data_IF_514313577778
#
_entry.id   IF_514313577778
#
_cell.length_a   1.000
_cell.length_b   1.000
_cell.length_c   1.000
_cell.angle_alpha   90.00
_cell.angle_beta   90.00
_cell.angle_gamma   90.00
#
_symmetry.space_group_name_H-M   'P 1'
#
loop_
_entity.id
_entity.type
_entity.pdbx_description
1 polymer ?
#
# COMPACT_ATOMS: atom_id res chain seq x y z
N UNK A 1 14.11 -18.12 24.45
CA UNK A 1 13.71 -19.57 23.36
C UNK A 1 12.51 -19.73 23.40
N UNK A 2 11.83 -18.56 23.34
CA UNK A 2 10.15 -18.25 22.93
C UNK A 2 9.62 -17.89 22.14
N UNK A 3 10.49 -17.36 21.55
CA UNK A 3 10.00 -16.32 19.87
C UNK A 3 9.76 -17.09 18.97
N UNK A 4 10.31 -18.11 18.58
CA UNK A 4 10.43 -18.69 17.22
C UNK A 4 8.83 -19.53 17.38
N UNK A 5 8.25 -19.96 18.21
CA UNK A 5 6.95 -20.39 17.77
C UNK A 5 5.86 -20.19 17.25
N UNK A 6 5.82 -18.46 17.66
CA UNK A 6 4.58 -17.57 17.29
C UNK A 6 4.44 -17.42 15.86
N UNK A 7 5.78 -16.88 15.32
CA UNK A 7 5.65 -17.15 13.88
C UNK A 7 5.49 -17.86 12.84
N UNK A 8 5.71 -19.56 13.31
CA UNK A 8 5.31 -20.51 12.67
C UNK A 8 4.05 -20.96 12.51
N UNK A 9 3.14 -20.66 13.32
CA UNK A 9 1.62 -20.85 13.95
C UNK A 9 0.91 -19.69 12.65
N UNK A 10 1.55 -18.62 12.65
CA UNK A 10 1.11 -17.22 11.84
C UNK A 10 1.05 -17.75 10.42
N UNK A 11 2.55 -18.40 10.09
CA UNK A 11 2.89 -18.72 8.59
C UNK A 11 1.78 -19.65 8.18
N UNK A 12 1.13 -20.68 9.33
CA UNK A 12 0.34 -21.87 8.64
C UNK A 12 -0.79 -21.42 8.29
N UNK A 13 -1.69 -20.41 9.21
CA UNK A 13 -2.73 -19.71 9.16
C UNK A 13 -2.66 -19.08 7.86
N UNK A 14 -1.60 -18.42 7.42
CA UNK A 14 -1.38 -17.41 5.92
C UNK A 14 -1.47 -18.44 4.96
N UNK A 15 -0.96 -19.14 5.27
CA UNK A 15 -0.72 -20.33 3.87
C UNK A 15 -1.87 -20.90 3.66
N UNK A 16 -3.23 -21.34 4.50
CA UNK A 16 -3.94 -21.37 4.64
C UNK A 16 -5.01 -20.84 3.62
N UNK A 17 -4.71 -19.81 3.85
CA UNK A 17 -5.71 -18.22 3.77
C UNK A 17 -5.45 -18.42 1.87
N UNK A 18 -3.80 -18.61 1.91
CA UNK A 18 -3.05 -18.39 0.33
C UNK A 18 -3.24 -19.41 -1.09
N UNK A 19 -3.95 -20.67 -0.42
CA UNK A 19 -4.75 -21.46 -1.07
C UNK A 19 -6.20 -22.05 -1.37
N UNK A 20 -6.63 -21.59 -0.28
CA UNK A 20 -8.42 -21.37 -0.28
C UNK A 20 -9.03 -20.54 -1.30
N UNK A 21 -9.51 -20.50 -2.50
CA UNK A 21 -9.85 -19.71 -3.40
C UNK A 21 -10.63 -18.71 -2.68
N UNK A 22 -10.98 -17.98 -1.53
CA UNK A 22 -11.83 -17.43 -0.83
C UNK A 22 -12.10 -16.25 -1.62
N UNK A 23 -13.66 -16.32 -2.22
CA UNK A 23 -13.66 -15.21 -2.77
C UNK A 23 -14.05 -13.82 -1.91
N UNK A 24 -13.03 -12.19 -2.64
CA UNK A 24 -13.50 -10.78 -2.01
C UNK A 24 -14.47 -10.99 -1.37
N UNK A 25 -15.74 -11.19 -1.73
CA UNK A 25 -17.12 -11.25 -1.39
C UNK A 25 -17.29 -12.02 -0.03
N UNK A 26 -16.78 -13.39 -0.02
CA UNK A 26 -16.48 -14.32 1.17
C UNK A 26 -15.74 -13.56 2.43
N UNK A 27 -14.93 -12.85 2.31
CA UNK A 27 -13.87 -12.05 3.29
C UNK A 27 -15.07 -11.17 3.67
N UNK A 28 -15.17 -10.16 2.73
CA UNK A 28 -16.38 -9.10 3.17
C UNK A 28 -17.47 -9.60 4.14
N UNK A 29 -18.28 -10.15 3.49
CA UNK A 29 -19.11 -11.37 4.52
C UNK A 29 -18.84 -11.26 5.29
N UNK A 30 -17.87 -12.20 5.85
CA UNK A 30 -17.08 -12.37 7.39
C UNK A 30 -16.64 -11.12 7.86
N UNK A 31 -15.99 -10.33 7.49
CA UNK A 31 -15.36 -9.26 8.11
C UNK A 31 -16.21 -7.77 8.22
N UNK A 32 -17.69 -8.14 8.95
CA UNK A 32 -18.67 -6.96 8.91
C UNK A 32 -18.67 -5.37 8.05
N UNK A 33 -18.25 -6.12 6.71
CA UNK A 33 -18.18 -5.19 5.70
C UNK A 33 -16.77 -4.19 6.02
N UNK A 34 -15.68 -4.32 6.55
CA UNK A 34 -14.84 -3.21 7.06
C UNK A 34 -13.25 -3.92 6.70
N UNK A 35 -12.94 -3.46 5.69
CA UNK A 35 -11.40 -4.09 4.92
C UNK A 35 -10.70 -2.41 4.79
N UNK A 36 -9.13 -3.01 4.74
CA UNK A 36 -8.40 -2.10 3.94
C UNK A 36 -7.87 -2.29 2.68
N UNK A 37 -8.06 -0.73 1.83
CA UNK A 37 -7.89 -1.34 0.33
C UNK A 37 -6.62 -0.81 0.03
N UNK A 38 -5.75 -1.95 -1.17
CA UNK A 38 -4.77 -1.26 -1.05
C UNK A 38 -4.44 -1.28 -2.79
N UNK A 39 -4.32 0.04 -3.34
CA UNK A 39 -4.63 0.51 -4.65
C UNK A 39 -3.25 0.25 -5.20
N UNK A 40 -2.91 -0.74 -6.14
CA UNK A 40 -1.73 -1.42 -6.63
C UNK A 40 -1.48 -0.75 -7.46
N UNK A 41 -0.63 0.36 -8.25
CA UNK A 41 -0.09 0.92 -9.47
C UNK A 41 -0.51 -0.79 -10.44
N UNK A 42 -1.52 -0.14 -11.71
CA UNK A 42 -1.85 -1.73 -12.86
C UNK A 42 -0.54 -1.39 -13.70
N UNK A 43 0.44 -0.53 -13.92
CA UNK A 43 1.87 -0.73 -14.49
C UNK A 43 3.23 -0.97 -14.03
N UNK A 44 3.00 -1.00 -12.87
CA UNK A 44 4.29 -1.80 -11.71
C UNK A 44 3.91 -3.34 -12.03
N UNK A 45 5.07 -3.68 -12.86
CA UNK A 45 5.56 -4.94 -12.10
C UNK A 45 5.87 -4.71 -10.51
N UNK A 46 5.67 -6.02 -9.72
CA UNK A 46 5.66 -6.10 -8.36
C UNK A 46 6.39 -4.67 -7.70
N UNK A 47 5.99 -4.07 -6.62
CA UNK A 47 6.62 -3.20 -6.20
C UNK A 47 8.00 -3.82 -5.07
N UNK A 48 8.76 -4.22 -5.59
CA UNK A 48 9.98 -4.75 -4.80
C UNK A 48 11.08 -3.84 -4.05
N UNK A 49 10.76 -3.85 -2.30
CA UNK A 49 11.66 -3.63 -1.47
C UNK A 49 13.01 -3.60 -1.36
N UNK A 50 13.87 -2.84 -1.33
CA UNK A 50 15.41 -2.93 -1.42
C UNK A 50 15.90 -4.08 -0.26
N UNK A 51 16.89 -4.73 -0.18
CA UNK A 51 17.20 -5.90 0.22
C UNK A 51 17.90 -4.93 1.10
N UNK A 52 18.05 -4.93 3.04
CA UNK A 52 18.77 -4.59 4.04
C UNK A 52 20.12 -4.91 3.47
N UNK A 53 21.16 -3.80 3.46
CA UNK A 53 22.71 -4.31 3.87
C UNK A 53 23.05 -4.94 4.63
N UNK A 54 22.83 -6.32 4.92
CA UNK A 54 23.34 -6.50 6.23
C UNK A 54 24.69 -7.44 6.20
N UNK A 55 25.42 -7.31 7.60
CA UNK A 55 26.84 -7.72 7.50
C UNK A 55 26.92 -9.37 7.22
N UNK A 56 28.06 -9.82 6.73
CA UNK A 56 27.97 -10.95 6.26
C UNK A 56 27.85 -12.52 6.85
N UNK A 57 28.09 -12.05 8.11
CA UNK A 57 28.29 -12.80 9.74
C UNK A 57 26.06 -13.13 9.31
N UNK A 58 25.55 -12.36 9.34
CA UNK A 58 24.15 -11.61 9.63
C UNK A 58 23.26 -12.72 8.39
N UNK A 59 24.30 -12.29 6.86
CA UNK A 59 23.55 -13.10 5.89
C UNK A 59 23.26 -14.98 6.44
N UNK A 60 24.36 -15.05 7.05
CA UNK A 60 23.97 -16.89 7.00
C UNK A 60 22.85 -16.92 8.15
N UNK A 61 22.90 -16.25 9.21
CA UNK A 61 21.21 -16.36 10.19
C UNK A 61 20.15 -15.85 9.46
N UNK A 62 20.10 -14.86 8.65
CA UNK A 62 18.87 -14.17 8.45
C UNK A 62 18.19 -15.06 6.97
N UNK A 63 17.17 -15.42 7.52
CA UNK A 63 16.28 -16.61 6.55
C UNK A 63 15.54 -15.57 6.05
N UNK A 64 15.72 -14.41 5.21
CA UNK A 64 15.02 -13.76 4.63
C UNK A 64 15.48 -12.90 3.17
N UNK A 65 16.42 -14.02 2.42
CA UNK A 65 17.23 -13.52 1.63
C UNK A 65 16.80 -12.68 -0.02
N UNK A 66 15.12 -13.17 -0.23
CA UNK A 66 15.04 -12.96 -1.37
C UNK A 66 14.00 -11.35 -1.57
N UNK A 67 13.88 -10.71 -2.82
CA UNK A 67 13.11 -9.50 -3.20
C UNK A 67 12.12 -9.83 -2.79
N UNK A 68 11.59 -8.53 -1.47
CA UNK A 68 10.53 -8.38 -0.40
C UNK A 68 9.37 -7.96 -1.26
N UNK A 69 8.14 -7.95 -1.55
CA UNK A 69 7.30 -6.88 -2.25
C UNK A 69 6.23 -6.46 -1.10
N UNK A 70 6.37 -5.14 -1.56
CA UNK A 70 5.11 -4.73 -0.57
C UNK A 70 4.03 -4.83 -0.35
N UNK A 71 3.54 -5.86 -1.24
CA UNK A 71 2.16 -5.83 -1.09
C UNK A 71 2.11 -7.44 0.28
N UNK A 72 3.01 -8.21 0.04
CA UNK A 72 3.30 -9.08 1.05
C UNK A 72 3.44 -8.62 2.77
N UNK A 73 4.03 -7.00 2.96
CA UNK A 73 4.58 -6.29 3.90
C UNK A 73 3.88 -6.04 4.58
N UNK A 74 2.77 -4.76 3.60
CA UNK A 74 1.28 -4.55 3.87
C UNK A 74 0.58 -5.73 4.46
N UNK A 75 0.21 -6.57 3.76
CA UNK A 75 -0.40 -7.76 4.13
C UNK A 75 0.27 -8.30 5.58
N UNK A 76 1.08 -8.43 5.68
CA UNK A 76 1.51 -9.02 7.33
C UNK A 76 0.93 -7.92 8.56
N UNK A 77 1.19 -7.29 7.97
CA UNK A 77 0.50 -5.95 8.79
C UNK A 77 -0.80 -5.92 8.61
N UNK A 78 -1.36 -5.81 8.06
CA UNK A 78 -3.14 -5.45 7.52
C UNK A 78 -3.75 -7.06 8.56
N UNK A 79 -3.22 -7.75 8.49
CA UNK A 79 -4.10 -9.40 8.51
C UNK A 79 -4.41 -9.41 10.54
N UNK A 80 -3.51 -8.69 11.23
CA UNK A 80 -3.52 -8.31 12.26
C UNK A 80 -4.60 -7.27 12.76
N UNK A 81 -5.03 -6.07 11.78
CA UNK A 81 -6.14 -5.10 12.07
C UNK A 81 -7.16 -5.09 11.52
N UNK A 82 -7.56 -5.49 10.08
CA UNK A 82 -8.42 -6.01 8.85
C UNK A 82 -8.24 -6.68 7.64
N UNK A 83 -9.03 -7.38 7.28
CA UNK A 83 -8.52 -8.05 5.71
C UNK A 83 -8.21 -6.67 5.11
N UNK A 84 -7.45 -6.89 4.28
CA UNK A 84 -6.22 -6.27 3.38
C UNK A 84 -7.19 -6.73 1.82
N UNK A 85 -7.69 -5.92 1.01
CA UNK A 85 -7.92 -6.04 -0.88
C UNK A 85 -7.59 -5.69 -1.37
N UNK A 86 -6.62 -6.04 -2.75
CA UNK A 86 -6.52 -5.20 -3.38
C UNK A 86 -7.59 -5.61 -4.92
N UNK A 87 -7.22 -4.38 -5.84
CA UNK A 87 -8.06 -4.39 -6.80
C UNK A 87 -6.99 -5.02 -7.89
N UNK A 88 -7.07 -5.86 -8.88
CA UNK A 88 -6.81 -6.21 -10.36
C UNK A 88 -6.31 -5.55 -10.90
N UNK A 89 -5.25 -5.82 -12.09
CA UNK A 89 -5.88 -5.49 -13.15
C UNK A 89 -6.95 -5.89 -13.73
N UNK A 90 -7.20 -4.52 -14.66
CA UNK A 90 -8.56 -4.89 -15.81
C UNK A 90 -8.06 -5.96 -16.94
N UNK A 91 -8.84 -7.05 -17.13
CA UNK A 91 -8.51 -8.12 -18.32
C UNK A 91 -7.45 -9.49 -17.68
N UNK A 92 -6.98 -9.05 -16.67
CA UNK A 92 -5.75 -9.84 -15.98
C UNK A 92 -6.60 -10.83 -15.13
N UNK A 93 -6.83 -12.58 -15.54
CA UNK A 93 -7.40 -13.31 -15.37
C UNK A 93 -7.09 -14.38 -13.76
N UNK A 94 -5.42 -14.09 -14.03
CA UNK A 94 -4.97 -14.69 -12.76
C UNK A 94 -3.76 -13.97 -12.73
N UNK A 95 -2.86 -13.56 -11.67
CA UNK A 95 -1.48 -13.22 -11.28
C UNK A 95 -1.15 -14.56 -10.61
N UNK A 96 0.06 -14.79 -10.83
CA UNK A 96 1.49 -15.59 -10.23
C UNK A 96 1.81 -14.95 -8.81
N UNK A 97 1.19 -15.27 -7.74
CA UNK A 97 2.08 -14.81 -6.45
C UNK A 97 1.49 -13.44 -5.74
N UNK A 98 0.09 -12.71 -5.57
CA UNK A 98 -0.13 -12.12 -4.62
C UNK A 98 -0.34 -12.37 -3.41
N UNK A 99 -0.41 -11.62 -2.26
CA UNK A 99 -0.93 -11.86 -0.68
C UNK A 99 -2.66 -11.40 -0.44
N UNK A 100 -2.79 -10.41 -1.04
CA UNK A 100 -3.75 -9.89 -0.54
C UNK A 100 -4.92 -10.57 -1.46
N UNK A 101 -6.32 -9.95 -1.02
CA UNK A 101 -7.73 -11.00 -1.87
C UNK A 101 -7.82 -9.68 -3.24
N UNK A 102 -8.23 -10.53 -4.14
CA UNK A 102 -8.33 -9.91 -4.96
C UNK A 102 -9.47 -9.52 -5.84
N UNK A 103 -10.10 -8.85 -6.63
CA UNK A 103 -11.23 -8.59 -7.41
C UNK A 103 -10.98 -9.12 -8.66
N UNK A 104 -11.11 -9.39 -9.77
CA UNK A 104 -10.71 -9.32 -11.04
C UNK A 104 -11.97 -8.98 -11.63
N UNK A 105 -11.80 -7.88 -12.76
CA UNK A 105 -12.88 -7.50 -13.34
C UNK A 105 -13.25 -7.25 -14.91
N UNK A 106 -13.90 -7.44 -15.63
CA UNK A 106 -13.78 -6.91 -17.14
C UNK A 106 -13.54 -5.41 -17.64
N UNK A 107 -12.46 -5.36 -18.04
CA UNK A 107 -12.26 -3.90 -18.77
C UNK A 107 -13.32 -2.65 -18.61
N UNK A 108 -14.42 -3.23 -18.63
CA UNK A 108 -15.89 -1.64 -18.73
C UNK A 108 -16.43 -1.32 -17.49
N UNK A 109 -15.82 -2.51 -16.63
CA UNK A 109 -16.67 -2.04 -15.22
C UNK A 109 -15.18 -1.77 -13.67
N UNK A 110 -14.08 -1.91 -14.49
CA UNK A 110 -13.14 -1.50 -13.44
C UNK A 110 -12.54 -0.46 -12.39
N UNK A 111 -13.12 0.60 -12.70
CA UNK A 111 -13.27 1.92 -12.63
C UNK A 111 -14.59 2.55 -11.52
N UNK A 112 -15.55 1.69 -11.87
CA UNK A 112 -16.72 2.06 -10.98
C UNK A 112 -16.05 1.25 -9.82
N UNK A 113 -15.87 -0.09 -10.14
CA UNK A 113 -15.25 -1.08 -8.90
C UNK A 113 -14.66 -0.06 -7.77
N UNK A 114 -13.67 0.20 -8.74
CA UNK A 114 -12.30 0.90 -8.00
C UNK A 114 -12.87 1.98 -7.28
N UNK A 115 -13.38 2.78 -7.41
CA UNK A 115 -14.46 3.87 -6.91
C UNK A 115 -15.19 3.74 -5.75
N UNK A 116 -16.31 2.49 -5.59
CA UNK A 116 -17.03 1.78 -4.92
C UNK A 116 -15.97 1.41 -3.94
N UNK A 117 -14.96 0.47 -3.94
CA UNK A 117 -14.07 0.46 -2.95
C UNK A 117 -13.38 1.20 -2.31
N UNK A 118 -12.88 2.38 -2.83
CA UNK A 118 -12.73 3.67 -2.08
C UNK A 118 -13.78 4.08 -1.34
N UNK A 119 -14.87 4.44 -1.48
CA UNK A 119 -15.70 5.05 -0.72
C UNK A 119 -16.21 3.96 0.38
N UNK A 120 -16.09 2.41 0.03
CA UNK A 120 -16.51 1.46 1.20
C UNK A 120 -15.09 1.38 2.41
N UNK A 121 -13.67 1.43 1.77
CA UNK A 121 -12.90 1.23 2.40
C UNK A 121 -12.70 1.84 4.15
N UNK A 122 -11.96 1.67 4.58
CA UNK A 122 -11.66 1.55 6.28
C UNK A 122 -10.76 2.73 6.26
N UNK A 123 -9.88 2.40 5.90
CA UNK A 123 -8.44 2.85 5.37
C UNK A 123 -7.88 2.39 3.64
N UNK A 124 -6.80 3.23 3.15
CA UNK A 124 -6.41 3.10 1.82
C UNK A 124 -4.90 2.89 2.20
N UNK A 125 -4.35 2.28 1.79
CA UNK A 125 -3.20 2.75 1.13
C UNK A 125 -2.63 2.40 -0.22
N UNK A 126 -2.03 3.66 -1.13
CA UNK A 126 -1.75 3.93 -2.48
C UNK A 126 0.02 3.94 -2.58
N UNK A 127 0.54 3.32 -3.28
CA UNK A 127 1.99 3.56 -3.67
C UNK A 127 1.76 4.40 -4.61
N UNK A 128 2.68 5.27 -4.82
CA UNK A 128 2.76 6.36 -5.51
C UNK A 128 4.02 6.38 -6.49
N UNK A 129 3.50 6.72 -7.91
CA UNK A 129 4.60 6.40 -8.92
C UNK A 129 4.30 7.16 -10.50
N UNK A 130 5.29 8.29 -10.40
CA UNK A 130 4.85 8.66 -11.79
C UNK A 130 4.10 7.98 -13.49
N UNK A 131 2.97 7.60 -12.95
CA UNK A 131 2.33 6.71 -14.07
C UNK A 131 1.29 7.21 -14.43
N UNK A 132 0.61 6.75 -15.75
CA UNK A 132 -0.99 7.44 -15.81
C UNK A 132 -1.90 6.53 -15.24
N UNK A 133 -2.24 5.57 -14.88
CA UNK A 133 -2.64 4.61 -14.21
C UNK A 133 -3.03 4.96 -12.66
N UNK A 134 -1.44 5.58 -12.23
CA UNK A 134 -1.21 5.91 -10.55
C UNK A 134 -2.05 7.35 -10.46
N UNK A 135 -2.07 8.15 -11.48
CA UNK A 135 -2.46 9.58 -11.62
C UNK A 135 -3.94 9.62 -11.48
N UNK A 136 -4.26 8.65 -12.02
CA UNK A 136 -6.02 8.24 -11.97
C UNK A 136 -6.48 7.71 -11.29
N UNK A 137 -5.89 6.51 -10.44
CA UNK A 137 -6.11 6.36 -9.07
C UNK A 137 -5.96 7.37 -8.18
N UNK A 138 -5.12 8.49 -8.00
CA UNK A 138 -4.68 8.75 -7.40
C UNK A 138 -5.98 10.54 -6.84
N UNK A 139 -6.61 11.02 -8.63
CA UNK A 139 -7.48 11.62 -9.05
C UNK A 139 -8.82 11.07 -8.12
N UNK A 140 -8.77 9.79 -8.23
CA UNK A 140 -10.00 9.08 -7.57
C UNK A 140 -10.14 8.98 -6.48
N UNK A 141 -9.05 8.89 -5.68
CA UNK A 141 -9.02 9.26 -3.77
C UNK A 141 -9.63 10.71 -3.69
N UNK A 142 -8.79 11.59 -4.45
CA UNK A 142 -8.90 12.97 -3.89
C UNK A 142 -10.69 13.49 -4.58
N UNK A 143 -10.89 12.67 -5.62
CA UNK A 143 -12.16 13.10 -6.17
C UNK A 143 -13.60 12.67 -5.42
N UNK A 144 -13.30 11.87 -4.56
CA UNK A 144 -14.26 10.73 -3.61
C UNK A 144 -14.15 11.32 -2.06
N UNK A 145 -13.06 12.56 -2.02
CA UNK A 145 -12.36 12.85 -0.47
C UNK A 145 -12.16 12.25 0.11
N UNK A 146 -11.12 11.02 -0.22
CA UNK A 146 -10.67 9.80 0.87
C UNK A 146 -9.17 10.32 1.35
N UNK A 147 -8.85 11.22 0.62
CA UNK A 147 -7.11 11.27 1.44
C UNK A 147 -7.08 10.96 2.70
N UNK A 148 -7.96 11.81 3.86
CA UNK A 148 -7.77 11.64 5.34
C UNK A 148 -7.83 10.21 5.65
N UNK A 149 -8.50 9.27 5.04
CA UNK A 149 -8.52 7.76 4.91
C UNK A 149 -6.95 7.09 4.24
N UNK A 150 -6.60 7.44 3.69
CA UNK A 150 -5.39 7.28 2.75
C UNK A 150 -4.14 7.53 3.27
N UNK A 151 -3.00 6.48 3.05
CA UNK A 151 -1.33 6.47 2.96
C UNK A 151 -0.91 6.86 2.00
N UNK A 152 -0.17 7.59 1.87
CA UNK A 152 0.28 7.19 0.34
C UNK A 152 1.98 7.13 0.70
N UNK A 153 2.32 5.95 -0.06
CA UNK A 153 3.56 5.16 0.27
C UNK A 153 4.06 6.28 -1.26
N UNK A 154 5.83 6.40 -1.02
CA UNK A 154 6.37 6.62 -2.45
C UNK A 154 6.72 5.09 -2.61
N UNK A 155 7.17 4.72 -4.06
CA UNK A 155 7.47 3.68 -4.52
C UNK A 155 9.00 3.76 -4.39
N UNK A 156 9.54 2.65 -3.46
CA UNK A 156 11.27 2.67 -3.64
C UNK A 156 12.28 3.03 -4.68
N UNK A 157 11.51 3.05 -6.03
CA UNK A 157 12.30 2.59 -7.20
C UNK A 157 12.60 4.61 -7.42
N UNK A 158 12.00 5.56 -6.53
CA UNK A 158 11.86 6.99 -6.97
C UNK A 158 13.24 7.57 -6.09
N UNK A 159 14.59 7.51 -6.42
CA UNK A 159 15.37 7.89 -5.93
C UNK A 159 16.25 8.75 -6.38
N UNK A 160 16.25 9.09 -8.09
CA UNK A 160 17.39 10.26 -8.24
C UNK A 160 16.38 11.52 -7.71
N UNK A 161 17.05 12.61 -7.76
CA UNK A 161 16.29 13.63 -7.98
C UNK A 161 15.23 13.90 -9.29
N UNK A 162 15.73 13.55 -10.04
CA UNK A 162 14.69 13.74 -11.33
C UNK A 162 13.18 12.91 -11.28
N UNK A 163 13.21 11.62 -10.21
CA UNK A 163 12.05 11.11 -10.37
C UNK A 163 11.19 11.39 -9.44
N UNK A 164 11.87 12.52 -8.22
CA UNK A 164 11.10 13.09 -7.08
C UNK A 164 10.62 14.34 -7.70
N UNK A 165 11.53 15.44 -8.30
CA UNK A 165 10.62 16.44 -9.28
C UNK A 165 9.85 15.58 -10.24
N UNK A 166 9.36 14.73 -10.79
CA UNK A 166 8.70 14.15 -11.27
C UNK A 166 7.49 13.64 -10.70
N UNK A 167 7.06 13.17 -9.68
CA UNK A 167 6.24 12.78 -8.55
C UNK A 167 5.43 13.76 -7.40
N UNK A 168 6.85 15.21 -7.47
CA UNK A 168 6.16 15.97 -7.08
C UNK A 168 5.36 17.13 -8.00
N UNK A 169 6.03 17.30 -9.25
CA UNK A 169 5.12 17.64 -9.85
C UNK A 169 3.67 17.14 -10.81
N UNK A 170 3.43 16.12 -10.19
CA UNK A 170 2.31 15.42 -10.44
C UNK A 170 1.57 15.46 -8.47
N UNK A 171 2.20 15.18 -7.71
CA UNK A 171 1.45 15.45 -6.20
C UNK A 171 0.61 16.40 -5.94
N UNK A 172 1.22 17.47 -6.27
CA UNK A 172 1.47 18.83 -5.54
C UNK A 172 0.18 19.87 -6.14
N UNK A 173 0.23 20.03 -7.37
CA UNK A 173 -0.54 20.62 -8.05
C UNK A 173 -2.27 19.81 -7.74
N UNK A 174 -2.25 18.46 -7.69
CA UNK A 174 -3.36 17.85 -7.45
C UNK A 174 -4.11 18.08 -6.42
N UNK A 175 -3.06 17.86 -5.23
CA UNK A 175 -3.82 17.90 -3.91
C UNK A 175 -3.89 19.82 -3.35
N UNK A 176 -3.18 20.34 -4.06
CA UNK A 176 -3.62 22.35 -4.15
C UNK A 176 -4.53 22.20 -4.59
N UNK A 177 -4.91 22.24 -5.69
CA UNK A 177 -6.13 21.75 -6.51
C UNK A 177 -7.35 21.54 -5.58
N UNK A 178 -7.19 20.73 -5.17
CA UNK A 178 -8.18 19.93 -4.46
C UNK A 178 -8.54 20.70 -3.04
N UNK A 179 -7.37 21.98 -2.11
CA UNK A 179 -7.81 22.20 -1.08
C UNK A 179 -7.37 21.41 0.13
N UNK A 180 -6.75 19.86 -0.77
CA UNK A 180 -6.29 19.18 0.56
C UNK A 180 -4.91 19.88 0.83
N UNK A 181 -4.06 19.79 0.36
CA UNK A 181 -2.60 20.60 0.51
C UNK A 181 -2.61 22.11 0.77
N UNK A 182 -1.88 22.94 1.30
CA UNK A 182 -1.79 24.25 1.31
C UNK A 182 -1.11 24.58 0.30
N UNK A 183 -0.69 26.23 0.00
CA UNK A 183 -0.22 26.95 -1.48
C UNK A 183 1.13 26.17 -0.60
N UNK A 184 2.09 25.86 -1.81
CA UNK A 184 3.83 25.79 -1.37
C UNK A 184 3.74 24.16 -0.89
N UNK A 185 2.64 23.41 -0.59
CA UNK A 185 3.18 21.91 -0.53
C UNK A 185 4.46 21.62 -1.11
N UNK A 186 5.10 21.07 -0.60
CA UNK A 186 6.29 20.72 -1.04
C UNK A 186 6.80 19.10 -0.03
N UNK A 187 7.25 18.23 -1.17
CA UNK A 187 7.54 16.77 -0.56
C UNK A 187 9.12 17.05 -0.21
N UNK A 188 9.46 17.89 0.77
CA UNK A 188 11.08 18.43 0.89
C UNK A 188 12.17 17.26 1.86
N UNK A 189 11.31 16.29 2.48
CA UNK A 189 12.19 15.67 3.03
C UNK A 189 12.23 14.06 2.21
N UNK A 190 12.02 14.34 1.04
CA UNK A 190 11.74 13.08 0.30
C UNK A 190 11.14 11.54 1.33
N UNK A 191 10.11 11.84 1.75
CA UNK A 191 9.67 11.15 2.48
C UNK A 191 9.25 9.52 1.77
N UNK A 192 9.36 8.35 3.06
CA UNK A 192 9.04 7.20 2.38
C UNK A 192 7.51 6.97 2.15
N UNK A 193 6.63 7.96 2.47
CA UNK A 193 5.11 8.05 2.32
C UNK A 193 4.71 9.21 3.63
N UNK A 194 3.20 9.67 3.30
CA UNK A 194 2.65 10.60 3.94
C UNK A 194 1.19 10.61 3.90
N UNK A 195 0.61 10.91 4.99
CA UNK A 195 -1.27 10.55 4.98
C UNK A 195 -1.40 12.33 5.92
N UNK A 196 -2.78 12.30 6.16
CA UNK A 196 -3.14 13.81 6.21
C UNK A 196 -3.78 13.28 7.88
N UNK A 197 -3.54 14.01 9.12
CA UNK A 197 -4.04 13.37 10.02
C UNK A 197 -4.85 15.09 10.75
N UNK A 198 -6.15 15.22 10.65
CA UNK A 198 -6.50 16.24 11.28
C UNK A 198 -6.76 17.77 10.22
N UNK A 199 -6.65 17.48 8.99
CA UNK A 199 -5.84 19.05 8.05
C UNK A 199 -4.71 19.17 7.91
N UNK A 200 -3.77 17.96 8.71
CA UNK A 200 -2.06 18.28 8.17
C UNK A 200 -1.98 17.62 8.16
N UNK A 201 -0.38 17.73 6.86
CA UNK A 201 0.39 17.06 6.48
C UNK A 201 1.25 16.14 7.76
N UNK A 202 1.19 14.77 7.69
CA UNK A 202 2.10 14.03 8.13
C UNK A 202 3.06 13.14 7.43
N UNK A 203 4.06 13.62 7.29
CA UNK A 203 5.37 12.65 6.47
C UNK A 203 5.99 11.95 7.47
N UNK A 204 6.35 10.50 6.78
CA UNK A 204 7.35 9.86 7.47
C UNK A 204 8.52 9.20 6.42
N UNK A 205 9.79 9.94 7.42
CA UNK A 205 10.59 10.00 6.49
C UNK A 205 11.75 8.82 7.01
N UNK A 206 12.20 7.92 5.95
CA UNK A 206 13.13 7.02 6.33
C UNK A 206 14.40 6.88 5.91
N UNK A 207 15.84 6.99 6.09
CA UNK A 207 16.61 7.09 4.66
C UNK A 207 16.95 6.01 4.17
N UNK A 208 16.47 4.29 5.05
CA UNK A 208 16.82 2.90 4.55
C UNK A 208 15.86 2.37 3.49
N UNK A 209 14.37 2.97 3.16
CA UNK A 209 13.37 2.11 2.72
C UNK A 209 13.21 0.82 2.25
N UNK A 210 13.59 0.36 3.48
CA UNK A 210 13.23 -1.06 3.88
C UNK A 210 12.66 -1.45 4.41
N UNK A 211 11.76 -2.92 4.04
CA UNK A 211 10.96 -3.53 4.30
C UNK A 211 10.16 -2.92 5.89
N UNK A 212 10.75 -3.01 7.04
CA UNK A 212 11.01 -2.45 8.14
C UNK A 212 10.02 -0.90 7.94
N UNK A 213 10.94 -0.33 6.99
CA UNK A 213 10.39 1.49 7.47
C UNK A 213 8.81 1.23 6.49
N UNK A 214 8.30 0.41 5.70
CA UNK A 214 7.38 0.80 4.82
C UNK A 214 6.27 -0.07 6.09
N UNK A 215 6.54 -1.23 6.52
CA UNK A 215 5.93 -1.69 7.79
C UNK A 215 5.73 -0.93 9.06
N UNK A 216 6.49 0.13 9.40
CA UNK A 216 6.77 1.07 10.63
C UNK A 216 5.58 1.96 9.95
N UNK A 217 5.67 2.56 8.85
CA UNK A 217 5.01 3.20 8.04
C UNK A 217 3.51 3.40 8.13
N UNK A 218 3.38 1.86 7.96
CA UNK A 218 1.90 1.49 7.47
C UNK A 218 1.11 1.14 8.93
N UNK A 219 1.76 0.56 9.82
CA UNK A 219 1.48 0.22 11.35
C UNK A 219 1.08 1.71 12.01
N UNK A 220 1.98 2.62 11.84
CA UNK A 220 1.96 3.90 12.31
C UNK A 220 0.25 4.44 11.94
N UNK A 221 -0.01 4.44 10.85
CA UNK A 221 -0.99 4.79 10.19
C UNK A 221 -2.05 3.76 10.49
N UNK A 222 -2.07 2.93 10.61
CA UNK A 222 -3.48 2.07 11.11
C UNK A 222 -3.70 2.40 12.59
N UNK A 223 -2.61 2.71 13.65
CA UNK A 223 -3.01 3.23 14.83
C UNK A 223 -3.43 4.33 15.02
N UNK A 224 -3.53 4.71 13.63
CA UNK A 224 -4.25 6.11 13.85
C UNK A 224 -5.43 6.68 14.06
N UNK A 225 -6.20 7.11 14.91
CA UNK A 225 -7.97 7.77 14.84
C UNK A 225 -8.46 8.38 13.25
N UNK A 226 -9.29 7.70 12.55
CA UNK A 226 -9.75 9.07 11.92
C UNK A 226 -10.78 9.64 12.90
N UNK A 227 -10.48 11.25 12.67
CA UNK A 227 -11.48 12.15 12.99
C UNK A 227 -12.56 12.86 12.11
#
# INVERSE_FOLDING_TARGET
>A
MALVGVKVAGLLQSTAKRLGGLSVSDVIKKSDQQFVLYLRPFDADDVILPKPRLPLLSRLFSFTPFPVRIEQELFDVADGYRPLIAVGKPGEKTMRGGVAYRTYLDDSEWQECVTTKIRAADRIVMVLKDTDGVRWEFGRVIDEAATMKTLFLVDPAVRKPTDWEMLEKMVAPMLQKAGVAPEGFELKLQPIGFFFQRGRLVEIINTNRTATSYQTAFSHFLAERLD
#
